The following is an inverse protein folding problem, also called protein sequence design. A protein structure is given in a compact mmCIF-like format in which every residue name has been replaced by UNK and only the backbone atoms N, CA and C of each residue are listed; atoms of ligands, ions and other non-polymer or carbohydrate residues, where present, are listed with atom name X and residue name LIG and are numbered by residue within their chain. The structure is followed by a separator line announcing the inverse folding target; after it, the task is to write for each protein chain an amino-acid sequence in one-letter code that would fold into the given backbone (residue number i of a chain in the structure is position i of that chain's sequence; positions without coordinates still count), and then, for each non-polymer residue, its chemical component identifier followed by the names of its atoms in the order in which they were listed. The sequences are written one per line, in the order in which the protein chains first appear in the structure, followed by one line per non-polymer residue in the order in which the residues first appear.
data_IF_162848387795
#
_entry.id   IF_162848387795
#
_cell.length_a   1.000
_cell.length_b   1.000
_cell.length_c   1.000
_cell.angle_alpha   90.00
_cell.angle_beta   90.00
_cell.angle_gamma   90.00
#
_symmetry.space_group_name_H-M   'P 1'
#
loop_
_entity.id
_entity.type
_entity.pdbx_description
1 polymer ?
#
# COMPACT_ATOMS: atom_id res chain seq x y z
N UNK A 1 -5.92 7.74 18.41
CA UNK A 1 -5.19 6.41 17.88
C UNK A 1 -5.63 6.48 16.12
N UNK A 2 -4.49 5.86 15.60
CA UNK A 2 -5.05 5.78 13.80
C UNK A 2 -5.95 4.57 13.92
N UNK A 3 -6.66 4.12 13.00
CA UNK A 3 -7.27 3.00 12.67
C UNK A 3 -7.96 2.91 11.20
N UNK A 4 -7.93 1.39 10.82
CA UNK A 4 -8.55 1.53 9.89
C UNK A 4 -10.09 1.11 9.96
N UNK A 5 -10.94 1.68 9.00
CA UNK A 5 -12.44 1.75 9.01
C UNK A 5 -12.83 0.92 7.42
N UNK A 6 -13.72 0.48 7.85
CA UNK A 6 -14.50 -0.20 6.47
C UNK A 6 -15.12 1.21 5.94
N UNK A 7 -15.35 1.05 4.72
CA UNK A 7 -16.25 1.98 4.02
C UNK A 7 -17.01 1.37 3.23
N UNK A 8 -17.65 0.09 3.25
CA UNK A 8 -18.41 -0.32 1.95
C UNK A 8 -19.78 -0.03 2.01
N UNK A 9 -20.40 0.98 3.05
CA UNK A 9 -21.62 0.82 3.09
C UNK A 9 -21.54 2.47 1.91
N UNK A 10 -20.76 2.86 2.07
CA UNK A 10 -20.43 4.32 1.41
C UNK A 10 -20.10 4.20 0.20
N UNK A 11 -18.98 3.12 0.10
CA UNK A 11 -18.86 2.78 -1.87
C UNK A 11 -20.19 1.98 -2.47
N UNK A 12 -21.03 1.13 -1.83
CA UNK A 12 -22.42 0.79 -2.26
C UNK A 12 -23.05 1.61 -2.99
N UNK A 13 -23.54 3.08 -1.77
CA UNK A 13 -24.50 4.15 -1.60
C UNK A 13 -23.86 4.99 -3.21
N UNK A 14 -22.70 4.90 -3.27
CA UNK A 14 -21.78 5.93 -4.02
C UNK A 14 -22.15 5.47 -5.57
N UNK A 15 -22.46 3.94 -5.52
CA UNK A 15 -22.99 3.11 -7.17
C UNK A 15 -23.71 2.73 -7.08
N UNK A 16 -24.60 2.98 -6.39
CA UNK A 16 -26.43 2.64 -6.15
C UNK A 16 -26.72 1.14 -6.07
N UNK A 17 -25.43 0.39 -5.62
CA UNK A 17 -25.67 -1.26 -4.96
C UNK A 17 -26.30 -0.94 -4.33
N UNK A 18 -26.53 -2.61 -3.82
CA UNK A 18 -27.51 -3.23 -2.66
C UNK A 18 -26.51 -3.85 -1.77
N UNK A 19 -26.50 -4.40 -0.81
CA UNK A 19 -25.80 -5.33 -0.08
C UNK A 19 -26.27 -6.70 -0.88
N UNK A 20 -27.76 -7.09 -0.95
CA UNK A 20 -28.24 -8.02 -1.94
C UNK A 20 -27.56 -8.62 -3.06
N UNK A 21 -27.37 -7.66 -3.73
CA UNK A 21 -26.62 -7.53 -5.17
C UNK A 21 -25.07 -7.92 -4.83
N UNK A 22 -24.45 -7.31 -3.97
CA UNK A 22 -22.90 -7.43 -3.51
C UNK A 22 -23.33 -9.73 -2.91
N UNK A 23 -23.93 -9.53 -2.12
CA UNK A 23 -24.36 -10.81 -1.70
C UNK A 23 -24.52 -12.28 -2.80
N UNK A 24 -25.30 -11.58 -4.00
CA UNK A 24 -24.84 -12.22 -5.13
C UNK A 24 -24.29 -12.47 -5.90
N UNK A 25 -22.78 -11.46 -5.89
CA UNK A 25 -22.14 -11.60 -6.64
C UNK A 25 -20.71 -11.81 -6.09
N UNK A 26 -20.52 -12.12 -5.04
CA UNK A 26 -19.36 -12.94 -3.76
C UNK A 26 -19.77 -14.52 -4.01
N UNK A 27 -21.26 -14.95 -3.67
CA UNK A 27 -21.87 -15.99 -3.99
C UNK A 27 -21.48 -17.03 -2.65
N UNK A 28 -20.51 -17.85 -2.39
CA UNK A 28 -20.43 -18.91 -1.77
C UNK A 28 -18.83 -18.32 -1.05
N UNK A 29 -18.48 -17.83 -1.32
CA UNK A 29 -16.94 -17.30 -0.80
C UNK A 29 -16.99 -16.70 0.70
N UNK A 30 -18.03 -15.60 0.83
CA UNK A 30 -18.71 -15.14 2.27
C UNK A 30 -19.84 -15.31 2.72
N UNK A 31 -19.87 -15.65 3.70
CA UNK A 31 -21.35 -15.05 4.66
C UNK A 31 -22.31 -13.96 4.31
N UNK A 32 -23.20 -14.51 4.18
CA UNK A 32 -23.85 -13.15 3.74
C UNK A 32 -24.18 -12.17 5.24
N UNK A 33 -24.17 -12.97 6.09
CA UNK A 33 -24.17 -12.14 7.68
C UNK A 33 -23.04 -11.26 7.89
N UNK A 34 -21.53 -11.92 7.28
CA UNK A 34 -20.56 -10.78 6.86
C UNK A 34 -20.65 -9.81 6.20
N UNK A 35 -21.26 -9.64 5.13
CA UNK A 35 -21.40 -8.87 4.40
C UNK A 35 -22.39 -7.89 5.11
N UNK A 36 -23.36 -7.96 5.47
CA UNK A 36 -24.40 -6.97 5.95
C UNK A 36 -23.85 -6.46 7.55
N UNK A 37 -23.46 -7.17 8.18
CA UNK A 37 -22.51 -6.83 9.56
C UNK A 37 -21.24 -6.06 8.36
N UNK A 38 -20.25 -5.71 7.71
CA UNK A 38 -19.57 -4.54 7.11
C UNK A 38 -20.37 -3.82 6.79
N UNK A 39 -21.71 -3.74 6.29
CA UNK A 39 -22.48 -2.61 5.52
C UNK A 39 -22.65 -2.06 6.66
N UNK A 40 -22.99 -2.86 8.01
CA UNK A 40 -24.40 -1.83 9.15
C UNK A 40 -23.24 -1.15 10.20
N UNK A 41 -21.88 -1.91 10.42
CA UNK A 41 -21.09 -2.00 11.70
C UNK A 41 -19.75 -1.71 11.06
N UNK A 42 -19.55 -1.67 9.62
CA UNK A 42 -18.15 -1.40 9.08
C UNK A 42 -16.80 -0.40 10.18
N UNK A 43 -17.17 0.57 10.34
CA UNK A 43 -16.39 1.62 11.05
C UNK A 43 -16.12 0.55 12.39
N UNK A 44 -16.71 0.22 12.95
CA UNK A 44 -16.66 -0.83 14.33
C UNK A 44 -16.01 -2.02 14.19
N UNK A 45 -15.74 -2.72 13.02
CA UNK A 45 -14.96 -3.89 12.58
C UNK A 45 -13.29 -3.34 12.83
N UNK A 46 -12.92 -4.53 13.76
CA UNK A 46 -11.70 -4.30 14.04
C UNK A 46 -10.84 -5.47 13.40
N UNK A 47 -11.49 -6.69 12.60
CA UNK A 47 -11.08 -7.98 12.15
C UNK A 47 -11.88 -8.42 10.86
N UNK A 48 -11.29 -8.74 9.93
CA UNK A 48 -11.33 -9.18 8.80
C UNK A 48 -10.39 -10.48 8.64
N UNK A 49 -11.16 -11.46 8.13
CA UNK A 49 -9.97 -12.26 7.49
C UNK A 49 -9.98 -11.55 5.61
N UNK A 50 -8.43 -12.17 5.29
CA UNK A 50 -8.21 -11.54 3.87
C UNK A 50 -8.84 -11.89 2.67
N UNK A 51 -9.37 -13.06 2.85
CA UNK A 51 -10.17 -14.31 2.05
C UNK A 51 -11.23 -13.57 1.90
N UNK A 52 -12.17 -13.05 2.62
CA UNK A 52 -13.24 -12.25 2.97
C UNK A 52 -13.18 -11.25 2.24
N UNK A 53 -12.09 -10.43 2.56
CA UNK A 53 -12.09 -9.14 1.78
C UNK A 53 -11.49 -8.94 0.31
N UNK A 54 -11.13 -10.14 -0.25
CA UNK A 54 -10.87 -10.66 -1.52
C UNK A 54 -11.76 -11.01 -2.22
N UNK A 55 -12.76 -12.13 -1.58
CA UNK A 55 -14.26 -12.25 -2.03
C UNK A 55 -15.08 -11.07 -1.82
N UNK A 56 -14.96 -10.12 -1.44
CA UNK A 56 -15.50 -8.64 -1.64
C UNK A 56 -15.23 -7.92 -2.79
N UNK A 57 -14.02 -7.95 -2.76
CA UNK A 57 -13.09 -6.91 -3.84
C UNK A 57 -13.61 -7.57 -5.41
N UNK A 58 -13.31 -8.70 -5.18
CA UNK A 58 -14.11 -9.48 -6.44
C UNK A 58 -15.46 -9.65 -7.02
N UNK A 59 -16.49 -8.95 -6.05
CA UNK A 59 -17.84 -9.33 -6.32
C UNK A 59 -17.87 -8.16 -6.41
N UNK A 60 -17.63 -6.75 -5.56
CA UNK A 60 -17.41 -5.50 -6.57
C UNK A 60 -17.25 -5.61 -7.81
N UNK A 61 -15.78 -5.83 -8.01
CA UNK A 61 -15.71 -5.64 -9.88
C UNK A 61 -16.41 -6.45 -10.57
N UNK A 62 -17.08 -7.43 -10.31
CA UNK A 62 -18.18 -8.30 -10.99
C UNK A 62 -19.43 -7.52 -11.49
N UNK A 63 -19.72 -6.75 -10.45
CA UNK A 63 -21.31 -6.10 -10.18
C UNK A 63 -21.12 -4.40 -10.51
N UNK A 64 -19.73 -3.80 -11.11
CA UNK A 64 -19.22 -2.54 -11.97
C UNK A 64 -18.56 -3.18 -12.86
N UNK A 65 -18.22 -3.69 -13.23
CA UNK A 65 -17.31 -4.04 -14.68
C UNK A 65 -16.02 -3.41 -14.06
N UNK A 66 -15.40 -2.86 -13.30
CA UNK A 66 -14.55 -1.35 -12.95
C UNK A 66 -13.50 -2.44 -11.74
N UNK A 67 -11.84 -2.18 -12.34
CA UNK A 67 -11.19 -2.36 -11.29
C UNK A 67 -11.57 -1.82 -10.00
N UNK A 68 -11.52 -2.82 -9.13
CA UNK A 68 -12.02 -2.68 -7.72
C UNK A 68 -10.68 -2.93 -6.54
N UNK A 69 -10.61 -1.38 -5.61
CA UNK A 69 -9.02 -1.57 -5.10
C UNK A 69 -8.97 -2.17 -3.74
N UNK A 70 -8.42 -2.32 -3.16
CA UNK A 70 -8.22 -2.28 -0.96
C UNK A 70 -8.55 -1.15 -0.73
N UNK A 71 -8.25 0.16 -1.30
CA UNK A 71 -8.05 1.64 -1.06
C UNK A 71 -9.98 2.10 -1.65
N UNK A 72 -10.98 1.29 -2.05
CA UNK A 72 -12.36 1.15 -2.23
C UNK A 72 -13.35 0.91 -0.97
N UNK A 73 -12.86 0.05 -0.36
CA UNK A 73 -13.61 -0.23 1.28
C UNK A 73 -12.97 0.03 2.08
N UNK A 74 -11.61 0.10 2.43
CA UNK A 74 -11.40 0.63 3.71
C UNK A 74 -10.57 1.83 3.55
N UNK A 75 -10.49 2.72 4.63
CA UNK A 75 -9.67 3.96 4.88
C UNK A 75 -9.13 3.74 6.18
N UNK A 76 -7.94 4.66 5.94
CA UNK A 76 -6.85 4.83 6.95
C UNK A 76 -7.73 6.01 7.62
N UNK A 77 -7.62 5.92 8.93
CA UNK A 77 -7.94 7.19 9.59
C UNK A 77 -7.20 7.74 10.84
N UNK A 78 -5.88 8.42 10.39
CA UNK A 78 -4.80 8.69 10.83
C UNK A 78 -5.10 9.51 12.53
N UNK A 79 -4.35 9.05 13.47
CA UNK A 79 -4.24 9.91 14.50
C UNK A 79 -4.09 11.26 14.21
N UNK A 80 -4.63 12.41 14.48
CA UNK A 80 -4.01 13.44 14.31
C UNK A 80 -3.00 13.80 15.46
N UNK A 81 -1.48 13.65 15.32
CA UNK A 81 -0.59 14.01 15.75
C UNK A 81 -0.59 15.71 15.43
N UNK A 82 0.10 16.25 17.01
CA UNK A 82 0.47 17.62 16.79
C UNK A 82 1.30 17.60 15.90
N UNK A 83 1.18 18.50 14.45
CA UNK A 83 1.81 18.50 13.36
C UNK A 83 3.47 19.45 14.49
N UNK A 84 3.20 20.23 15.05
CA UNK A 84 3.83 21.80 15.86
C UNK A 84 5.15 20.65 16.21
N UNK A 85 4.52 19.58 16.77
CA UNK A 85 6.02 18.96 17.72
C UNK A 85 6.14 17.35 17.09
N UNK A 86 6.45 17.18 15.55
CA UNK A 86 6.81 16.33 14.88
C UNK A 86 8.38 16.49 14.90
N UNK A 87 9.27 15.94 15.35
CA UNK A 87 10.34 15.72 14.99
C UNK A 87 11.46 15.75 13.58
N UNK A 88 10.10 15.48 12.43
CA UNK A 88 10.70 15.25 11.19
C UNK A 88 10.32 16.42 10.37
N UNK A 89 9.46 17.41 11.03
CA UNK A 89 8.94 18.58 10.28
C UNK A 89 10.32 19.94 9.91
N UNK A 90 11.17 19.82 10.93
CA UNK A 90 12.59 20.44 10.31
C UNK A 90 13.25 20.01 9.40
N UNK A 91 13.28 18.95 9.04
CA UNK A 91 13.68 18.55 7.65
C UNK A 91 13.00 18.08 6.33
N UNK A 92 11.75 19.11 6.14
CA UNK A 92 10.85 19.06 5.42
C UNK A 92 10.80 20.77 4.91
N UNK A 93 10.62 21.76 5.88
CA UNK A 93 11.30 22.54 5.81
C UNK A 93 12.49 23.62 5.24
N UNK A 94 13.41 23.09 4.86
CA UNK A 94 14.89 23.86 4.14
C UNK A 94 14.49 22.79 2.78
N UNK A 95 14.26 24.28 2.13
CA UNK A 95 15.16 23.62 0.33
C UNK A 95 16.28 24.13 0.67
N UNK A 96 17.64 23.05 0.51
CA UNK A 96 18.51 23.52 1.00
C UNK A 96 19.64 23.41 1.21
N UNK A 97 19.64 21.89 2.06
CA UNK A 97 21.12 21.35 2.46
C UNK A 97 20.96 19.93 2.63
N UNK A 98 20.48 19.19 1.70
CA UNK A 98 20.75 17.42 1.51
C UNK A 98 22.32 17.36 2.06
N UNK A 99 22.69 16.42 2.38
CA UNK A 99 24.02 16.45 2.82
C UNK A 99 25.09 15.52 2.15
N UNK A 100 24.29 15.45 1.04
CA UNK A 100 24.72 15.18 -0.56
C UNK A 100 23.89 15.57 -1.46
N UNK A 101 24.97 16.40 -1.94
CA UNK A 101 24.90 17.11 -3.52
C UNK A 101 25.18 16.02 -4.46
N UNK A 102 24.01 15.06 -5.38
CA UNK A 102 24.61 14.09 -5.98
C UNK A 102 25.12 14.72 -7.27
N UNK A 103 25.44 16.31 -7.06
CA UNK A 103 26.03 16.96 -8.92
C UNK A 103 25.41 16.38 -9.65
N UNK A 104 25.90 16.24 -11.07
CA UNK A 104 25.88 15.56 -11.90
C UNK A 104 26.95 14.38 -12.16
N UNK A 105 26.77 14.00 -10.55
CA UNK A 105 27.51 12.57 -10.72
C UNK A 105 26.82 11.53 -10.55
N UNK A 106 26.24 11.04 -11.77
CA UNK A 106 25.97 9.59 -11.66
C UNK A 106 26.39 8.36 -10.68
N UNK A 107 26.07 8.14 -9.89
CA UNK A 107 26.25 7.12 -9.26
C UNK A 107 26.90 5.54 -9.71
N UNK A 108 25.84 5.29 -10.61
CA UNK A 108 26.12 4.37 -11.46
C UNK A 108 27.36 4.04 -12.20
N UNK A 109 28.14 5.37 -12.23
CA UNK A 109 29.58 5.26 -12.64
C UNK A 109 30.83 5.51 -12.12
N UNK A 110 30.75 5.51 -10.82
CA UNK A 110 31.61 5.34 -10.03
C UNK A 110 31.53 4.10 -8.92
N UNK A 111 30.50 3.56 -8.44
CA UNK A 111 29.93 2.24 -7.86
C UNK A 111 30.96 0.61 -8.50
N UNK A 112 31.82 0.35 -7.84
CA UNK A 112 32.23 -0.72 -7.93
C UNK A 112 30.73 -1.92 -8.04
N UNK A 113 30.35 -2.94 -8.62
CA UNK A 113 30.01 -4.10 -8.17
C UNK A 113 30.00 -4.52 -6.70
N UNK A 114 29.34 -4.96 -6.15
CA UNK A 114 29.64 -5.61 -4.79
C UNK A 114 28.66 -7.31 -4.22
N UNK A 115 29.18 -7.95 -4.41
CA UNK A 115 28.65 -9.37 -3.97
C UNK A 115 29.09 -9.51 -2.42
N UNK A 116 28.08 -10.36 -1.80
CA UNK A 116 28.05 -10.59 -0.35
C UNK A 116 28.48 -12.56 -0.37
N UNK A 117 29.67 -12.59 0.35
CA UNK A 117 30.26 -13.50 0.59
C UNK A 117 30.08 -14.12 2.41
N UNK A 118 29.26 -15.34 2.47
CA UNK A 118 28.94 -15.99 3.55
C UNK A 118 30.42 -15.97 4.22
N UNK A 119 30.19 -15.49 5.71
CA UNK A 119 31.55 -15.73 6.06
C UNK A 119 32.96 -14.73 6.02
N UNK A 120 32.67 -13.94 5.09
CA UNK A 120 33.79 -12.69 4.23
C UNK A 120 33.19 -11.64 4.59
N UNK A 121 31.99 -11.60 4.30
CA UNK A 121 31.13 -10.11 4.18
C UNK A 121 30.63 -9.37 2.61
N UNK A 122 30.95 -8.18 2.89
CA UNK A 122 30.70 -7.50 1.61
C UNK A 122 31.95 -7.81 0.59
N UNK A 123 31.94 -7.91 -0.70
CA UNK A 123 33.31 -8.07 -1.34
C UNK A 123 33.10 -7.12 -2.25
N UNK A 124 33.82 -6.20 -2.98
CA UNK A 124 33.89 -5.04 -4.65
C UNK A 124 34.55 -6.21 -5.67
N UNK A 125 33.53 -6.67 -6.57
CA UNK A 125 33.87 -7.31 -7.78
C UNK A 125 34.86 -6.71 -8.44
N UNK A 126 36.10 -6.63 -8.64
CA UNK A 126 37.34 -6.12 -9.51
C UNK A 126 37.02 -6.87 -10.72
N UNK A 127 35.62 -6.78 -11.50
CA UNK A 127 36.33 -7.30 -13.18
C UNK A 127 37.13 -6.08 -13.75
N UNK A 128 38.32 -5.61 -13.64
CA UNK A 128 39.43 -5.36 -14.46
C UNK A 128 38.69 -5.66 -16.25
N UNK A 129 37.65 -5.53 -16.94
CA UNK A 129 37.31 -5.15 -18.44
C UNK A 129 38.75 -4.84 -18.88
N UNK A 130 39.66 -5.20 -19.55
CA UNK A 130 40.69 -4.28 -20.39
C UNK A 130 40.08 -4.38 -21.62
N UNK A 131 39.38 -3.56 -21.79
CA UNK A 131 38.59 -3.26 -23.20
C UNK A 131 40.17 -2.92 -24.23
N UNK A 132 40.71 -4.10 -24.64
CA UNK A 132 41.56 -3.83 -26.07
C UNK A 132 40.52 -3.27 -26.84
N UNK A 133 41.15 -2.26 -27.41
CA UNK A 133 40.22 -1.41 -28.53
C UNK A 133 41.90 -0.99 -29.40
N UNK A 134 41.64 -2.09 -30.85
CA UNK A 134 42.65 -1.15 -31.23
C UNK A 134 44.08 -1.67 -31.57
#
# INVERSE_FOLDING_TARGET
MSEIRFKLAEYLQERCLTPEKLIQAVGTDSSPAIIYQLVKHGNEQHQIDLSTLAAIIQGLGKLTGLPVGIEDVLEFVPEMTDIKNNPWREFDSEEEDLPYEWGERNPMKNCKPVRYVEGIGLVVDSEEVEESIG
#
